data_IF_655029177235
#
_entry.id   IF_655029177235
#
_cell.length_a   1.000
_cell.length_b   1.000
_cell.length_c   1.000
_cell.angle_alpha   90.00
_cell.angle_beta   90.00
_cell.angle_gamma   90.00
#
_symmetry.space_group_name_H-M   'P 1'
#
loop_
_entity.id
_entity.type
_entity.pdbx_description
1 polymer ?
#
# COMPACT_ATOMS: atom_id res chain seq x y z
N UNK A 1 20.13 20.43 -6.50
CA UNK A 1 18.85 20.64 -7.69
C UNK A 1 18.69 19.53 -8.36
N UNK A 2 17.48 18.96 -7.78
CA UNK A 2 16.80 17.56 -8.42
C UNK A 2 15.69 18.43 -9.55
N UNK A 3 16.00 18.05 -11.03
CA UNK A 3 15.51 18.16 -12.00
C UNK A 3 14.38 17.17 -11.91
N UNK A 4 13.06 18.09 -11.87
CA UNK A 4 11.59 17.06 -11.49
C UNK A 4 11.65 17.04 -13.23
N UNK A 5 11.15 15.47 -13.36
CA UNK A 5 11.03 14.46 -14.69
C UNK A 5 10.25 15.73 -15.29
N UNK A 6 10.19 15.31 -17.02
CA UNK A 6 9.33 15.51 -17.78
C UNK A 6 7.97 15.41 -17.65
N UNK A 7 6.61 16.28 -17.71
CA UNK A 7 5.11 15.77 -17.63
C UNK A 7 4.94 14.21 -18.37
N UNK A 8 5.40 14.13 -19.31
CA UNK A 8 5.34 13.25 -20.59
C UNK A 8 5.60 11.77 -19.96
N UNK A 9 6.65 12.11 -19.73
CA UNK A 9 7.52 10.48 -19.03
C UNK A 9 7.14 10.01 -17.72
N UNK A 10 6.31 11.30 -17.23
CA UNK A 10 5.34 11.15 -15.69
C UNK A 10 4.07 10.18 -15.80
N UNK A 11 3.73 10.47 -17.22
CA UNK A 11 1.98 9.78 -17.38
C UNK A 11 2.50 8.35 -17.78
N UNK A 12 3.27 7.95 -18.86
CA UNK A 12 4.06 6.72 -18.86
C UNK A 12 4.11 6.05 -18.09
N UNK A 13 4.81 5.97 -16.92
CA UNK A 13 5.33 5.76 -15.91
C UNK A 13 4.36 5.49 -15.02
N UNK A 14 3.25 6.12 -15.00
CA UNK A 14 2.06 6.41 -14.59
C UNK A 14 1.21 4.72 -13.96
N UNK A 15 1.19 4.64 -15.72
CA UNK A 15 0.22 3.73 -16.75
C UNK A 15 1.14 2.19 -15.52
N UNK A 16 2.49 2.00 -16.03
CA UNK A 16 3.51 0.97 -15.88
C UNK A 16 3.29 0.89 -14.10
N UNK A 17 2.96 1.42 -13.40
CA UNK A 17 3.12 1.89 -11.90
C UNK A 17 1.60 1.08 -11.78
N UNK A 18 0.71 1.64 -12.07
CA UNK A 18 -0.89 0.96 -11.89
C UNK A 18 -0.64 -0.61 -12.01
N UNK A 19 -0.02 -0.93 -13.35
CA UNK A 19 -0.39 -2.00 -13.95
C UNK A 19 0.46 -3.13 -13.18
N UNK A 20 1.81 -2.87 -13.02
CA UNK A 20 2.63 -3.21 -11.84
C UNK A 20 2.02 -3.79 -10.73
N UNK A 21 1.27 -2.47 -9.58
CA UNK A 21 0.75 -2.75 -8.87
C UNK A 21 -0.65 -4.03 -8.61
N UNK A 22 -1.11 -4.10 -10.00
CA UNK A 22 -2.48 -4.70 -9.89
C UNK A 22 -1.91 -6.83 -9.98
N UNK A 23 -0.60 -6.75 -10.46
CA UNK A 23 0.22 -7.88 -10.83
C UNK A 23 1.03 -8.36 -9.40
N UNK A 24 1.32 -7.53 -8.22
CA UNK A 24 1.45 -8.02 -6.91
C UNK A 24 0.20 -9.02 -6.02
N UNK A 25 -0.52 -8.28 -6.22
CA UNK A 25 -1.75 -9.57 -5.90
C UNK A 25 -2.20 -9.33 -4.51
N UNK A 26 -1.32 -8.19 -3.67
CA UNK A 26 -1.56 -8.06 -2.21
C UNK A 26 -3.71 -7.32 -2.29
N UNK A 27 -3.94 -6.28 -3.44
CA UNK A 27 -4.94 -6.02 -3.74
C UNK A 27 -6.18 -6.73 -3.57
N UNK A 28 -5.96 -8.03 -3.92
CA UNK A 28 -7.10 -9.16 -3.54
C UNK A 28 -7.07 -9.51 -2.34
N UNK A 29 -5.96 -9.21 -1.20
CA UNK A 29 -6.19 -9.27 0.17
C UNK A 29 -6.45 -8.68 1.36
N UNK A 30 -6.65 -7.36 0.64
CA UNK A 30 -7.09 -6.15 1.20
C UNK A 30 -5.97 -4.90 2.10
N UNK A 31 -4.94 -5.45 1.55
CA UNK A 31 -3.34 -4.87 2.07
C UNK A 31 -3.23 -3.92 1.30
N UNK A 32 -2.66 -3.16 2.09
CA UNK A 32 -1.84 -1.74 1.83
C UNK A 32 -0.60 -1.59 1.32
N UNK A 33 -0.07 -0.96 0.57
CA UNK A 33 1.33 -1.18 0.44
C UNK A 33 2.64 -0.96 1.52
N UNK A 34 2.11 -0.04 2.27
CA UNK A 34 3.26 -0.34 3.40
C UNK A 34 2.83 -1.54 4.60
N UNK A 35 2.17 -2.26 4.10
CA UNK A 35 1.78 -3.21 4.92
C UNK A 35 2.44 -4.40 4.25
N UNK A 36 3.53 -4.40 3.10
CA UNK A 36 3.97 -5.35 2.69
C UNK A 36 5.49 -4.89 3.13
N UNK A 37 5.65 -4.23 3.46
CA UNK A 37 7.05 -3.49 3.86
C UNK A 37 8.09 -4.80 5.02
N UNK A 38 9.17 -4.92 4.70
CA UNK A 38 9.83 -5.80 5.92
C UNK A 38 10.57 -5.03 7.29
N UNK A 39 9.84 -5.60 8.47
CA UNK A 39 9.86 -4.90 9.57
C UNK A 39 11.59 -4.97 9.74
N UNK A 40 12.17 -3.95 9.49
CA UNK A 40 13.62 -3.75 9.63
C UNK A 40 13.41 -2.70 10.71
N UNK A 41 14.72 -2.36 11.65
CA UNK A 41 14.63 -1.65 13.01
C UNK A 41 14.08 -0.28 12.54
N UNK A 42 13.69 0.45 11.22
CA UNK A 42 13.50 1.89 11.48
C UNK A 42 12.19 1.55 11.44
N UNK A 43 11.60 0.60 10.26
CA UNK A 43 10.40 0.06 10.13
C UNK A 43 9.62 -0.06 11.65
N UNK A 44 10.37 -0.77 12.53
CA UNK A 44 9.49 -1.37 14.22
C UNK A 44 9.94 0.48 14.46
N UNK A 45 10.73 1.19 14.62
CA UNK A 45 10.62 2.60 15.17
C UNK A 45 9.56 3.66 14.26
N UNK A 46 9.43 3.84 13.23
CA UNK A 46 7.96 4.43 12.28
C UNK A 46 6.74 3.66 13.18
N UNK A 47 6.52 2.34 12.81
CA UNK A 47 5.61 2.24 13.96
C UNK A 47 5.06 2.39 14.92
N UNK A 48 5.95 2.82 16.17
CA UNK A 48 6.05 2.67 17.16
C UNK A 48 5.82 4.71 17.29
N UNK A 49 5.75 5.35 16.69
CA UNK A 49 5.76 6.67 16.27
C UNK A 49 4.30 6.78 15.59
N UNK A 50 4.19 6.02 15.35
CA UNK A 50 2.12 6.09 14.57
C UNK A 50 1.09 5.96 15.29
N UNK A 51 -0.03 6.46 15.33
CA UNK A 51 -1.09 6.47 16.05
C UNK A 51 -1.45 5.67 16.65
N UNK A 52 -2.22 5.17 17.71
CA UNK A 52 -3.20 3.75 18.02
C UNK A 52 -4.21 3.20 16.78
N UNK A 53 -4.89 3.91 16.64
CA UNK A 53 -5.80 3.73 15.73
C UNK A 53 -5.76 3.28 14.31
N UNK A 54 -4.16 4.29 13.79
CA UNK A 54 -4.27 3.64 12.31
C UNK A 54 -3.06 1.84 12.96
N UNK A 55 -2.66 2.26 13.59
CA UNK A 55 -1.87 0.84 13.98
C UNK A 55 -2.74 -0.39 14.22
N UNK A 56 -3.72 -0.17 15.09
CA UNK A 56 -4.76 -1.72 15.18
C UNK A 56 -5.42 -1.52 13.71
N UNK A 57 -5.76 -0.56 13.26
CA UNK A 57 -6.07 -0.82 11.40
C UNK A 57 -5.40 -1.44 10.74
N UNK A 58 -3.96 -1.79 10.57
CA UNK A 58 -3.12 -2.08 10.10
C UNK A 58 -2.87 -3.54 10.58
N UNK A 59 -2.97 -3.77 11.59
CA UNK A 59 -3.01 -4.95 12.76
C UNK A 59 -3.96 -5.98 12.16
N UNK A 60 -5.52 -5.27 11.77
CA UNK A 60 -6.37 -5.57 11.52
C UNK A 60 -6.22 -6.31 9.65
N UNK A 61 -5.75 -5.49 8.85
CA UNK A 61 -5.63 -5.64 7.84
C UNK A 61 -4.79 -6.92 7.04
N UNK A 62 -3.89 -7.09 8.40
CA UNK A 62 -2.51 -8.10 8.31
C UNK A 62 -3.40 -9.38 8.80
N UNK A 63 -4.10 -9.45 9.96
CA UNK A 63 -4.78 -10.87 10.21
C UNK A 63 -5.68 -11.66 9.25
N UNK A 64 -6.31 -10.51 8.73
CA UNK A 64 -7.04 -10.81 7.55
C UNK A 64 -6.86 -11.16 6.12
N UNK A 65 -5.38 -10.55 6.05
CA UNK A 65 -5.18 -11.39 4.89
C UNK A 65 -4.40 -13.04 5.44
N UNK A 66 -3.89 -12.94 6.55
CA UNK A 66 -3.59 -13.97 7.23
C UNK A 66 -4.45 -15.37 6.84
N UNK A 67 -5.58 -14.60 7.37
CA UNK A 67 -6.95 -15.84 7.38
C UNK A 67 -7.03 -16.38 5.97
N UNK A 68 -7.22 -15.30 5.25
CA UNK A 68 -7.46 -15.41 3.78
C UNK A 68 -6.52 -16.28 3.11
N UNK A 69 -5.11 -15.89 3.45
CA UNK A 69 -4.19 -16.93 2.34
C UNK A 69 -3.91 -18.31 3.24
N UNK A 70 -4.35 -18.38 4.54
CA UNK A 70 -4.79 -19.94 5.44
C UNK A 70 -5.15 -20.64 4.55
N UNK A 71 -6.53 -19.93 4.05
CA UNK A 71 -7.69 -20.57 3.30
C UNK A 71 -7.57 -20.80 1.87
N UNK A 72 -6.68 -20.16 1.48
CA UNK A 72 -6.44 -19.91 -0.20
C UNK A 72 -7.40 -19.31 -0.82
N UNK A 73 -8.29 -18.24 -0.55
CA UNK A 73 -9.48 -17.63 -0.78
C UNK A 73 -8.80 -16.34 -0.83
N UNK A 74 -9.42 -15.65 -1.42
CA UNK A 74 -9.86 -13.95 -2.03
C UNK A 74 -10.37 -13.14 -1.57
N UNK A 75 -10.71 -12.03 -0.92
CA UNK A 75 -11.58 -10.95 -1.02
C UNK A 75 -12.57 -10.59 -2.13
N UNK A 76 -14.13 -10.73 -1.82
CA UNK A 76 -14.64 -10.12 -3.05
C UNK A 76 -14.00 -8.81 -3.57
N UNK A 77 -14.50 -8.65 -4.85
CA UNK A 77 -13.42 -7.87 -5.63
C UNK A 77 -14.16 -6.33 -4.93
N UNK A 78 -15.11 -6.02 -4.61
CA UNK A 78 -15.25 -5.12 -4.49
C UNK A 78 -15.14 -4.49 -3.05
N UNK A 79 -14.54 -5.31 -2.32
CA UNK A 79 -13.72 -5.08 -1.19
C UNK A 79 -11.55 -4.65 -1.20
N UNK A 80 -11.47 -5.15 -2.48
CA UNK A 80 -10.16 -4.86 -2.77
C UNK A 80 -9.46 -3.73 -3.06
N UNK A 81 -8.55 -3.43 -2.19
CA UNK A 81 -7.53 -2.48 -2.40
C UNK A 81 -7.90 -1.41 -3.63
N UNK A 82 -8.32 -0.08 -4.01
CA UNK A 82 -7.60 0.56 -5.01
C UNK A 82 -6.57 1.21 -5.34
N UNK A 83 -6.30 1.07 -6.29
CA UNK A 83 -4.89 2.01 -6.77
C UNK A 83 -4.82 3.64 -6.25
N UNK A 84 -5.66 4.39 -6.25
CA UNK A 84 -5.99 6.11 -6.08
C UNK A 84 -6.41 5.75 -4.61
N UNK A 85 -6.70 4.84 -3.79
CA UNK A 85 -6.65 4.82 -2.19
C UNK A 85 -5.59 4.62 -1.64
N UNK A 86 -4.47 3.99 -1.99
CA UNK A 86 -2.91 4.03 -1.53
C UNK A 86 -2.01 5.25 -1.91
N UNK A 87 -2.99 6.64 -1.61
CA UNK A 87 -2.08 7.73 -2.33
C UNK A 87 -0.67 7.48 -3.39
N UNK A 88 -1.06 6.74 -4.03
CA UNK A 88 0.30 6.64 -5.23
C UNK A 88 0.48 8.09 -6.09
N UNK A 89 -0.70 8.51 -6.14
CA UNK A 89 -1.02 9.57 -6.97
C UNK A 89 -0.67 11.24 -6.35
N UNK A 90 -0.72 11.53 -5.20
CA UNK A 90 -0.61 12.49 -4.68
C UNK A 90 0.69 12.28 -3.93
N UNK A 91 1.89 13.25 -4.02
CA UNK A 91 2.73 13.57 -3.07
C UNK A 91 2.20 14.42 -1.85
N UNK A 92 0.72 14.33 -1.45
CA UNK A 92 0.47 14.64 -0.58
C UNK A 92 0.21 14.09 0.78
N UNK A 93 1.25 14.38 2.01
CA UNK A 93 1.37 14.32 3.53
C UNK A 93 1.07 13.30 3.87
N UNK A 94 2.26 12.67 4.14
CA UNK A 94 2.59 12.01 5.31
C UNK A 94 3.04 12.80 6.97
N UNK A 95 3.05 14.19 6.63
CA UNK A 95 3.30 15.20 7.88
C UNK A 95 1.74 15.65 7.64
N UNK A 96 1.08 15.81 8.30
CA UNK A 96 -0.11 16.67 9.52
C UNK A 96 -0.69 15.69 10.55
#
# INVERSE_FOLDING_TARGET
MASRAPVATGRLMLGFRKWYYNLCGFNKLGLMRDDTINEDADVKEALRRLPEQVYNDRMFRIKRALDLSMKQQVLPKEQWTKYEEVGCVEGHDWIN
#
